data_IF_307508035199
#
_entry.id   IF_307508035199
#
_cell.length_a   1.000
_cell.length_b   1.000
_cell.length_c   1.000
_cell.angle_alpha   90.00
_cell.angle_beta   90.00
_cell.angle_gamma   90.00
#
_symmetry.space_group_name_H-M   'P 1'
#
loop_
_entity.id
_entity.type
_entity.pdbx_description
1 polymer ?
#
# COMPACT_ATOMS: atom_id res chain seq x y z
N UNK A 1 13.33 14.97 -18.55
CA UNK A 1 11.98 13.97 -18.42
C UNK A 1 12.67 12.98 -17.23
N UNK A 2 11.93 12.90 -16.07
CA UNK A 2 11.54 12.07 -15.47
C UNK A 2 11.67 10.25 -15.92
N UNK A 3 12.26 9.87 -16.66
CA UNK A 3 12.41 8.43 -17.32
C UNK A 3 12.81 6.82 -16.03
N UNK A 4 12.20 7.12 -15.31
CA UNK A 4 12.45 5.58 -14.83
C UNK A 4 11.18 4.92 -14.64
N UNK A 5 10.69 4.16 -15.67
CA UNK A 5 10.13 3.24 -15.85
C UNK A 5 9.51 2.03 -15.38
N UNK A 6 8.67 1.58 -14.99
CA UNK A 6 8.52 0.40 -14.36
C UNK A 6 7.51 -0.64 -15.09
N UNK A 7 8.67 -1.46 -15.51
CA UNK A 7 7.81 -2.51 -16.44
C UNK A 7 7.15 -3.62 -16.15
N UNK A 8 6.12 -3.71 -16.17
CA UNK A 8 5.05 -4.33 -15.95
C UNK A 8 4.44 -5.75 -16.58
N UNK A 9 3.35 -6.51 -16.59
CA UNK A 9 3.15 -7.77 -17.91
C UNK A 9 3.14 -7.32 -19.42
N UNK A 10 3.70 -7.85 -20.49
CA UNK A 10 4.26 -7.11 -21.43
C UNK A 10 2.39 -6.92 -22.38
N UNK A 11 1.77 -7.35 -21.59
CA UNK A 11 0.34 -6.48 -22.40
C UNK A 11 -0.30 -5.59 -21.52
N UNK A 12 0.21 -5.18 -20.64
CA UNK A 12 -0.10 -4.09 -19.77
C UNK A 12 0.97 -2.69 -20.09
N UNK A 13 0.27 -1.45 -19.98
CA UNK A 13 0.79 -0.49 -20.18
C UNK A 13 1.81 0.17 -18.84
N UNK A 14 3.17 0.57 -19.22
CA UNK A 14 4.15 0.81 -18.18
C UNK A 14 3.54 1.69 -17.22
N UNK A 15 4.19 1.42 -16.12
CA UNK A 15 3.66 2.47 -14.85
C UNK A 15 5.09 3.49 -14.85
N UNK A 16 4.67 4.72 -14.85
CA UNK A 16 5.35 5.81 -14.69
C UNK A 16 5.36 6.87 -13.30
N UNK A 17 6.13 6.95 -12.61
CA UNK A 17 6.42 7.97 -11.69
C UNK A 17 6.16 9.52 -12.42
N UNK A 18 5.28 10.27 -11.56
CA UNK A 18 4.59 11.37 -12.49
C UNK A 18 4.73 12.72 -11.69
N UNK A 19 5.31 12.35 -10.07
CA UNK A 19 6.21 13.60 -8.75
C UNK A 19 7.18 13.17 -8.98
N UNK A 20 8.28 14.28 -8.61
CA UNK A 20 9.85 13.99 -8.18
C UNK A 20 9.89 13.08 -6.83
N UNK A 21 8.90 12.88 -6.33
CA UNK A 21 8.38 11.95 -5.10
C UNK A 21 8.12 10.86 -5.44
N UNK A 22 7.53 10.31 -5.85
CA UNK A 22 7.00 9.42 -7.23
C UNK A 22 8.45 8.74 -7.17
N UNK A 23 9.47 9.61 -7.93
CA UNK A 23 10.79 8.64 -8.60
C UNK A 23 11.37 8.28 -7.46
N UNK A 24 11.78 9.53 -6.69
CA UNK A 24 12.47 9.09 -5.05
C UNK A 24 11.83 7.81 -4.53
N UNK A 25 10.69 7.66 -4.18
CA UNK A 25 10.06 6.29 -3.71
C UNK A 25 10.45 5.28 -5.04
N UNK A 26 9.91 5.19 -6.16
CA UNK A 26 10.92 4.27 -7.30
C UNK A 26 11.77 3.44 -7.05
N UNK A 27 12.97 4.81 -6.72
CA UNK A 27 14.65 4.68 -6.86
C UNK A 27 14.55 3.86 -5.00
N UNK A 28 13.91 4.24 -4.08
CA UNK A 28 14.49 4.28 -2.81
C UNK A 28 13.65 2.63 -2.52
N UNK A 29 12.84 1.88 -3.07
CA UNK A 29 12.56 0.67 -3.58
C UNK A 29 13.59 -0.20 -4.09
N UNK A 30 14.44 0.44 -5.04
CA UNK A 30 15.25 -0.15 -5.69
C UNK A 30 16.34 -0.57 -5.09
N UNK A 31 16.75 0.59 -4.18
CA UNK A 31 17.86 0.62 -3.20
C UNK A 31 18.19 -0.06 -2.02
N UNK A 32 16.92 0.13 -1.41
CA UNK A 32 16.95 -0.34 0.30
C UNK A 32 15.77 -2.18 0.41
N UNK A 33 16.10 -2.49 1.17
CA UNK A 33 15.34 -4.01 1.04
C UNK A 33 14.16 -3.68 2.58
N UNK A 34 14.19 -2.81 2.84
CA UNK A 34 12.84 -1.79 4.28
C UNK A 34 12.38 -0.48 3.18
N UNK A 35 11.22 -0.02 2.95
CA UNK A 35 10.92 1.05 2.39
C UNK A 35 9.46 1.29 3.04
N UNK A 36 9.20 2.46 3.41
CA UNK A 36 8.02 3.82 4.49
C UNK A 36 7.31 4.42 3.31
N UNK A 37 7.00 4.10 2.34
CA UNK A 37 5.94 5.15 1.53
C UNK A 37 4.96 5.58 2.33
N UNK A 38 4.75 7.22 3.15
CA UNK A 38 3.94 7.48 3.97
C UNK A 38 3.60 8.99 3.19
N UNK A 39 2.12 8.92 3.40
CA UNK A 39 1.41 10.37 2.86
C UNK A 39 0.17 10.01 2.58
N UNK A 40 -0.79 11.40 1.75
CA UNK A 40 -1.77 11.00 1.25
C UNK A 40 -2.74 10.03 0.46
N UNK A 41 -3.97 10.02 0.33
CA UNK A 41 -4.41 8.92 -0.55
C UNK A 41 -4.28 9.81 -1.85
N UNK A 42 -3.96 8.89 -2.84
CA UNK A 42 -3.99 9.51 -4.80
C UNK A 42 -2.71 10.19 -4.62
N UNK A 43 -1.63 9.83 -3.57
CA UNK A 43 -0.36 10.24 -4.46
C UNK A 43 0.04 8.58 -4.93
N UNK A 44 -0.12 7.91 -5.10
CA UNK A 44 0.24 6.37 -5.85
C UNK A 44 1.07 5.62 -5.24
N UNK A 45 1.40 5.95 -3.87
CA UNK A 45 2.26 4.73 -3.06
C UNK A 45 2.54 3.70 -3.20
N UNK A 46 0.56 3.27 -2.74
CA UNK A 46 0.71 1.26 -2.81
C UNK A 46 0.65 1.12 -4.16
N UNK A 47 0.22 1.73 -5.60
CA UNK A 47 -0.02 1.63 -6.77
C UNK A 47 1.88 1.36 -7.19
N UNK A 48 2.63 2.53 -6.88
CA UNK A 48 4.28 2.23 -7.05
C UNK A 48 4.91 1.21 -6.45
N UNK A 49 4.41 0.83 -5.33
CA UNK A 49 4.81 -0.28 -4.55
C UNK A 49 4.67 -1.99 -5.19
N UNK A 50 3.34 -1.49 -5.38
CA UNK A 50 3.17 -3.14 -6.41
C UNK A 50 3.64 -3.22 -7.71
N UNK A 51 3.79 -1.94 -8.60
CA UNK A 51 4.32 -2.00 -9.84
C UNK A 51 5.60 -2.29 -9.45
N UNK A 52 6.53 -2.13 -8.57
CA UNK A 52 8.10 -2.57 -8.62
C UNK A 52 7.76 -4.02 -8.33
N UNK A 53 6.39 -4.45 -7.31
CA UNK A 53 6.89 -6.09 -6.75
C UNK A 53 7.06 -6.77 -8.14
N UNK A 54 5.76 -6.50 -9.15
CA UNK A 54 5.76 -7.03 -10.17
C UNK A 54 6.66 -7.19 -11.13
N UNK A 55 7.10 -6.05 -11.05
CA UNK A 55 8.12 -5.95 -12.25
C UNK A 55 9.28 -6.62 -11.76
N UNK A 56 10.04 -6.79 -10.03
CA UNK A 56 11.07 -7.50 -9.92
C UNK A 56 10.68 -8.72 -9.84
N UNK A 57 9.19 -9.51 -9.52
CA UNK A 57 8.98 -10.63 -9.89
C UNK A 57 9.04 -11.24 -11.58
N UNK A 58 8.89 -10.60 -12.13
CA UNK A 58 8.81 -10.55 -14.11
C UNK A 58 10.43 -10.68 -13.93
N UNK A 59 11.43 -9.78 -13.37
CA UNK A 59 12.77 -9.96 -13.90
C UNK A 59 13.31 -11.42 -13.03
N UNK A 60 12.43 -11.68 -11.95
CA UNK A 60 12.90 -13.27 -11.82
C UNK A 60 13.68 -13.08 -9.96
N UNK A 61 13.94 -11.87 -9.75
CA UNK A 61 14.49 -11.23 -8.60
C UNK A 61 13.68 -11.90 -7.44
N UNK A 62 12.69 -12.03 -7.56
CA UNK A 62 12.18 -12.28 -6.64
C UNK A 62 10.99 -13.79 -7.05
N UNK A 63 10.96 -14.36 -6.08
CA UNK A 63 9.95 -15.72 -6.51
C UNK A 63 8.40 -15.72 -6.12
N UNK A 64 7.57 -15.02 -4.89
CA UNK A 64 6.87 -14.81 -4.67
C UNK A 64 6.29 -13.21 -4.37
N UNK A 65 4.80 -12.64 -4.56
CA UNK A 65 4.70 -11.79 -4.27
C UNK A 65 3.85 -11.48 -3.19
N UNK A 66 3.47 -11.10 -1.82
CA UNK A 66 2.62 -10.99 -0.88
C UNK A 66 2.35 -9.45 -0.26
N UNK A 67 0.94 -9.54 -0.57
CA UNK A 67 0.38 -8.37 -0.16
C UNK A 67 -0.74 -8.33 1.01
N UNK A 68 -0.74 -7.71 1.53
CA UNK A 68 -1.55 -7.93 3.34
C UNK A 68 -1.81 -6.28 3.68
N UNK A 69 -3.09 -6.30 4.24
CA UNK A 69 -3.26 -5.08 4.66
C UNK A 69 -4.11 -5.71 5.85
N UNK A 70 -4.15 -4.70 7.01
CA UNK A 70 -4.51 -4.87 8.61
C UNK A 70 -5.90 -5.04 8.55
N UNK A 71 -6.64 -6.20 9.32
CA UNK A 71 -8.24 -5.95 8.69
C UNK A 71 -8.71 -5.15 9.58
N UNK A 72 -9.18 -4.08 9.21
CA UNK A 72 -9.97 -2.88 10.43
C UNK A 72 -11.63 -2.82 10.29
N UNK A 73 -12.49 -3.56 11.06
CA UNK A 73 -13.83 -3.09 11.02
C UNK A 73 -14.07 -1.57 10.59
N UNK A 74 -14.74 -1.10 9.32
CA UNK A 74 -14.75 -0.04 8.80
C UNK A 74 -15.87 0.52 9.20
N UNK A 75 -16.34 0.15 10.06
CA UNK A 75 -17.74 0.83 11.23
C UNK A 75 -18.68 -0.14 10.91
N UNK A 76 -19.09 -0.66 10.08
CA UNK A 76 -19.54 -2.05 10.00
C UNK A 76 -18.54 -2.98 10.78
N UNK A 77 -19.11 -4.06 11.70
CA UNK A 77 -18.48 -4.99 12.64
C UNK A 77 -18.34 -5.85 11.43
N UNK A 78 -17.58 -6.57 11.27
CA UNK A 78 -16.99 -7.68 10.63
C UNK A 78 -17.83 -9.09 10.64
N UNK A 79 -18.71 -9.01 12.32
CA UNK A 79 -19.36 -9.97 12.71
C UNK A 79 -20.49 -10.09 12.19
N UNK A 80 -21.17 -9.28 11.86
CA UNK A 80 -21.97 -8.92 10.95
C UNK A 80 -22.98 -8.75 9.86
N UNK A 81 -21.55 -8.85 9.11
CA UNK A 81 -22.02 -9.39 7.22
C UNK A 81 -21.66 -10.64 7.26
N UNK A 82 -23.00 -10.95 6.33
CA UNK A 82 -23.28 -12.40 6.02
C UNK A 82 -22.18 -12.76 5.35
N UNK A 83 -21.92 -14.26 5.10
CA UNK A 83 -21.02 -15.11 4.70
C UNK A 83 -20.35 -15.61 5.44
N UNK A 84 -18.65 -16.60 4.61
CA UNK A 84 -17.69 -17.03 4.99
C UNK A 84 -16.93 -15.94 5.80
N UNK A 85 -15.77 -15.94 6.54
CA UNK A 85 -14.65 -15.22 6.70
C UNK A 85 -14.15 -14.31 5.75
N UNK A 86 -13.67 -15.43 4.64
CA UNK A 86 -13.42 -14.87 3.60
C UNK A 86 -14.17 -13.96 2.53
N UNK A 87 -15.30 -14.28 2.59
CA UNK A 87 -16.44 -13.00 2.00
C UNK A 87 -16.72 -11.71 2.71
N UNK A 88 -16.12 -11.66 3.66
CA UNK A 88 -16.25 -10.79 4.88
C UNK A 88 -14.46 -9.96 4.63
N UNK A 89 -13.77 -10.52 4.32
CA UNK A 89 -12.70 -9.53 4.26
C UNK A 89 -12.09 -9.47 3.02
N UNK A 90 -12.99 -10.01 1.83
CA UNK A 90 -12.68 -9.69 0.58
C UNK A 90 -12.88 -8.20 0.06
N UNK A 91 -13.85 -7.74 0.72
CA UNK A 91 -13.89 -5.91 0.34
C UNK A 91 -13.21 -4.99 0.44
N UNK A 92 -12.04 -5.69 1.71
CA UNK A 92 -11.31 -4.91 1.95
C UNK A 92 -10.02 -5.17 1.28
N UNK A 93 -9.62 -6.46 1.10
CA UNK A 93 -8.45 -6.56 0.38
C UNK A 93 -8.70 -6.60 -1.77
N UNK A 94 -9.73 -5.73 -2.06
CA UNK A 94 -10.24 -5.88 -3.14
C UNK A 94 -9.78 -4.96 -4.24
N UNK A 95 -9.64 -3.97 -3.54
CA UNK A 95 -8.82 -2.74 -4.19
C UNK A 95 -6.73 -3.09 -4.46
N UNK A 96 -6.51 -3.88 -4.12
CA UNK A 96 -5.22 -4.84 -4.18
C UNK A 96 -5.04 -5.83 -5.40
N UNK A 97 -6.19 -6.53 -5.56
CA UNK A 97 -6.94 -7.56 -6.27
C UNK A 97 -6.77 -6.56 -7.80
N UNK A 98 -7.49 -5.89 -7.90
CA UNK A 98 -8.41 -4.55 -9.01
C UNK A 98 -6.78 -3.99 -9.46
N UNK A 99 -5.48 -3.54 -8.29
CA UNK A 99 -3.84 -2.55 -9.08
C UNK A 99 -3.59 -3.73 -9.10
N UNK A 100 -3.70 -4.87 -9.13
CA UNK A 100 -2.76 -6.53 -9.51
C UNK A 100 -3.66 -6.53 -11.18
N UNK A 101 -4.62 -6.89 -11.41
CA UNK A 101 -5.33 -6.79 -12.66
C UNK A 101 -4.73 -5.43 -13.84
N UNK A 102 -4.51 -4.31 -13.08
CA UNK A 102 -3.95 -3.51 -13.73
C UNK A 102 -2.81 -3.21 -14.43
N UNK A 103 -2.15 -4.24 -13.60
CA UNK A 103 -0.53 -4.64 -14.16
C UNK A 103 -0.31 -5.86 -14.42
N UNK A 104 -1.03 -7.18 -14.63
CA UNK A 104 -1.09 -8.69 -14.91
C UNK A 104 -1.92 -8.82 -15.68
N UNK A 105 -2.07 -9.57 -17.04
CA UNK A 105 -3.65 -10.29 -17.07
C UNK A 105 -4.17 -10.74 -16.24
N UNK A 106 -5.79 -10.66 -16.35
CA UNK A 106 -6.79 -11.19 -15.02
C UNK A 106 -6.38 -12.98 -15.31
N UNK A 107 -6.02 -13.72 -15.92
CA UNK A 107 -6.02 -15.11 -15.94
C UNK A 107 -4.32 -15.35 -15.73
N UNK A 108 -3.70 -14.66 -15.63
CA UNK A 108 -2.38 -14.97 -15.02
C UNK A 108 -2.22 -14.70 -13.56
N UNK A 109 -2.93 -13.31 -13.04
CA UNK A 109 -3.03 -13.25 -11.78
C UNK A 109 -3.59 -14.20 -11.18
N UNK A 110 -4.90 -15.08 -11.72
CA UNK A 110 -5.78 -16.12 -11.22
C UNK A 110 -4.77 -17.04 -10.72
N UNK A 111 -4.14 -17.57 -12.46
CA UNK A 111 -3.24 -18.59 -11.90
C UNK A 111 -1.69 -18.46 -10.83
N UNK A 112 -1.36 -17.47 -10.70
CA UNK A 112 -0.34 -17.20 -9.56
C UNK A 112 -1.08 -17.28 -8.20
N UNK A 113 -2.03 -16.59 -8.05
CA UNK A 113 -3.17 -16.82 -7.09
C UNK A 113 -3.08 -18.46 -6.28
N UNK A 114 -3.57 -18.88 -7.72
CA UNK A 114 -3.87 -20.21 -7.35
C UNK A 114 -2.98 -21.01 -7.10
N UNK A 115 -1.65 -20.94 -7.39
CA UNK A 115 -0.67 -21.28 -6.86
C UNK A 115 0.29 -21.11 -6.00
N UNK A 116 -0.04 -19.98 -5.40
CA UNK A 116 -0.02 -19.09 -3.89
C UNK A 116 1.78 -18.07 -4.32
N UNK A 117 1.99 -18.40 -5.34
CA UNK A 117 2.84 -17.15 -6.18
C UNK A 117 3.11 -15.76 -5.70
N UNK A 118 1.19 -15.25 -6.22
CA UNK A 118 1.00 -14.17 -5.20
C UNK A 118 0.15 -14.51 -4.65
N UNK A 119 -0.16 -14.17 -3.29
CA UNK A 119 -0.44 -14.06 -1.96
C UNK A 119 -1.46 -12.58 -1.47
N UNK A 120 -2.87 -12.28 -1.93
CA UNK A 120 -2.95 -11.30 -0.75
C UNK A 120 -4.05 -11.80 0.62
N UNK A 121 -3.55 -11.40 1.42
CA UNK A 121 -3.86 -12.02 2.46
C UNK A 121 -3.90 -11.08 3.60
N UNK A 122 -4.93 -11.26 4.67
CA UNK A 122 -4.78 -9.97 6.01
C UNK A 122 -3.61 -10.57 6.74
N UNK A 123 -3.39 -9.15 7.47
CA UNK A 123 -2.14 -9.12 8.08
C UNK A 123 -1.72 -10.13 9.33
N UNK A 124 -2.75 -10.97 10.07
CA UNK A 124 -2.87 -12.09 10.65
C UNK A 124 -2.06 -13.17 10.25
N UNK A 125 -2.30 -12.89 9.03
CA UNK A 125 -1.97 -14.78 8.22
C UNK A 125 -0.42 -14.33 7.86
N UNK A 126 0.42 -13.35 8.48
CA UNK A 126 1.94 -13.15 8.45
C UNK A 126 2.61 -13.94 10.06
N UNK A 127 1.44 -13.91 10.86
CA UNK A 127 2.11 -14.81 12.28
C UNK A 127 2.92 -15.95 12.34
N UNK A 128 4.14 -16.21 12.16
CA UNK A 128 4.64 -17.34 12.70
C UNK A 128 5.55 -17.62 11.20
N UNK A 129 5.13 -16.84 10.33
CA UNK A 129 6.34 -17.07 8.79
C UNK A 129 7.32 -16.23 8.89
N UNK A 130 7.96 -17.04 8.08
CA UNK A 130 9.52 -16.15 7.26
C UNK A 130 9.36 -16.09 6.23
N UNK A 131 9.42 -14.90 5.28
CA UNK A 131 9.03 -15.06 4.21
C UNK A 131 10.17 -14.43 3.22
N UNK A 132 11.05 -15.40 2.59
CA UNK A 132 12.19 -15.20 1.68
C UNK A 132 11.86 -15.30 1.07
N UNK A 133 12.69 -15.03 -0.45
CA UNK A 133 12.61 -14.55 -1.73
C UNK A 133 11.18 -14.03 -2.21
N UNK A 134 11.25 -12.91 -1.53
CA UNK A 134 9.58 -12.46 -1.36
C UNK A 134 9.69 -10.88 -1.73
N UNK A 135 9.11 -9.97 -2.49
CA UNK A 135 8.41 -9.09 -2.52
C UNK A 135 7.03 -9.17 -1.84
N UNK A 136 6.73 -8.06 -0.52
CA UNK A 136 6.03 -7.83 0.93
C UNK A 136 5.98 -6.36 0.73
N UNK A 137 4.17 -6.28 0.23
CA UNK A 137 3.56 -5.05 0.85
C UNK A 137 2.41 -5.41 2.10
N UNK A 138 2.57 -4.12 3.24
CA UNK A 138 1.90 -3.86 3.74
C UNK A 138 1.40 -2.35 3.38
N UNK A 139 -0.37 -3.03 3.25
CA UNK A 139 -0.87 -1.81 2.87
C UNK A 139 -1.73 -1.13 3.77
N UNK A 140 -2.40 0.01 4.08
CA UNK A 140 -2.41 1.12 5.24
C UNK A 140 -2.38 0.73 6.47
N UNK A 141 -0.91 0.85 6.49
CA UNK A 141 0.09 0.36 7.52
C UNK A 141 -0.55 1.15 8.71
N UNK A 142 -1.16 2.35 8.68
CA UNK A 142 -1.91 3.37 9.99
C UNK A 142 -2.70 2.51 11.00
N UNK A 143 -3.13 1.30 10.46
CA UNK A 143 -3.80 1.06 10.94
C UNK A 143 -3.50 -0.42 11.55
N UNK A 144 -2.37 -0.22 11.66
CA UNK A 144 -1.55 -1.57 12.12
C UNK A 144 -1.11 -0.66 13.69
N UNK A 145 -1.12 -1.86 14.79
CA UNK A 145 -0.43 -1.50 16.38
C UNK A 145 0.81 -1.66 16.44
N UNK A 146 1.42 -0.79 17.25
CA UNK A 146 3.37 -1.33 17.06
C UNK A 146 3.47 -2.79 17.20
N UNK A 147 2.93 -3.45 17.98
CA UNK A 147 2.75 -4.97 17.77
C UNK A 147 2.63 -5.92 16.89
N UNK A 148 1.49 -5.37 16.23
CA UNK A 148 1.66 -5.99 14.05
C UNK A 148 2.89 -4.99 13.58
N UNK A 149 2.48 -3.99 13.76
CA UNK A 149 4.28 -3.58 13.08
C UNK A 149 5.60 -4.48 13.03
N UNK A 150 5.48 -4.41 14.55
CA UNK A 150 7.17 -5.30 14.68
C UNK A 150 7.06 -6.52 14.55
N UNK A 151 5.95 -7.53 14.55
CA UNK A 151 5.66 -8.95 14.28
C UNK A 151 5.58 -8.83 12.69
N UNK A 152 4.99 -7.58 11.94
CA UNK A 152 5.59 -8.16 10.46
C UNK A 152 6.64 -7.73 10.11
N UNK A 153 7.61 -6.81 10.37
CA UNK A 153 8.78 -6.77 10.06
C UNK A 153 9.83 -7.66 10.57
N UNK A 154 9.64 -8.32 11.63
CA UNK A 154 10.24 -9.53 11.53
C UNK A 154 9.67 -11.12 11.35
N UNK A 155 8.96 -10.76 9.71
CA UNK A 155 8.67 -11.55 9.19
C UNK A 155 9.48 -12.05 7.76
N UNK A 156 10.12 -10.77 7.49
CA UNK A 156 10.84 -10.94 5.78
C UNK A 156 12.17 -11.62 6.69
N UNK A 157 12.42 -11.87 5.48
CA UNK A 157 13.39 -13.42 5.58
C UNK A 157 14.58 -13.17 4.24
N UNK A 158 15.16 -13.95 4.17
CA UNK A 158 16.28 -13.53 2.80
C UNK A 158 16.15 -13.66 1.50
N UNK A 159 16.40 -12.39 0.72
CA UNK A 159 16.77 -11.99 -0.05
C UNK A 159 14.83 -10.97 -0.45
N UNK A 160 14.47 -10.97 0.46
CA UNK A 160 13.14 -10.50 0.41
C UNK A 160 13.12 -8.67 0.13
N UNK A 161 12.43 -8.30 -0.02
CA UNK A 161 11.98 -6.45 0.16
C UNK A 161 10.43 -6.45 0.58
N UNK A 162 10.57 -5.23 1.25
CA UNK A 162 9.47 -5.26 2.00
C UNK A 162 8.89 -3.39 1.92
N UNK A 163 7.89 -3.31 1.31
CA UNK A 163 7.53 -2.43 1.54
C UNK A 163 6.49 -2.19 1.72
N UNK A 164 6.14 -0.71 3.36
CA UNK A 164 5.09 -0.30 3.79
C UNK A 164 4.54 0.87 3.53
N UNK A 165 3.16 0.98 3.26
CA UNK A 165 2.66 2.01 3.24
C UNK A 165 1.50 2.30 3.84
N UNK A 166 1.51 3.89 3.66
CA UNK A 166 -0.45 4.42 4.94
C UNK A 166 -0.24 5.68 5.04
N UNK A 167 -1.17 5.81 5.42
CA UNK A 167 -1.25 7.41 5.59
C UNK A 167 -2.04 7.84 7.44
N UNK A 168 -1.00 8.42 8.07
CA UNK A 168 -1.16 8.70 9.50
C UNK A 168 -1.97 9.81 9.59
N UNK A 169 -2.80 10.30 8.69
CA UNK A 169 -3.80 11.39 9.25
C UNK A 169 -5.01 10.47 8.83
N UNK A 170 -5.31 8.67 8.53
CA UNK A 170 -6.49 8.27 8.20
C UNK A 170 -6.43 7.29 8.92
N UNK A 171 -5.75 7.47 10.39
CA UNK A 171 -5.74 6.28 11.33
C UNK A 171 -6.83 6.15 11.70
N UNK A 172 -7.72 4.72 11.62
CA UNK A 172 -8.65 4.15 12.49
C UNK A 172 -8.54 4.13 13.37
N UNK A 173 -7.92 3.51 14.15
CA UNK A 173 -7.08 2.81 15.49
C UNK A 173 -8.43 3.80 16.41
N UNK A 174 -8.49 3.16 17.57
CA UNK A 174 -9.16 4.08 18.86
C UNK A 174 -7.89 4.74 19.54
N UNK A 175 -8.47 5.59 19.55
CA UNK A 175 -7.74 6.68 20.11
C UNK A 175 -6.80 6.28 21.27
N UNK A 176 -7.24 5.23 22.01
CA UNK A 176 -6.00 4.27 22.99
C UNK A 176 -4.72 4.05 22.49
N UNK A 177 -4.86 3.65 20.93
CA UNK A 177 -3.99 2.89 21.10
C UNK A 177 -3.00 4.04 19.17
N UNK A 178 -1.57 3.78 19.68
CA UNK A 178 -0.55 4.22 19.00
C UNK A 178 -0.20 3.50 18.01
N UNK A 179 -0.55 4.07 16.99
CA UNK A 179 -0.46 3.95 15.31
C UNK A 179 1.45 3.49 15.04
N UNK A 180 0.71 1.94 14.84
CA UNK A 180 2.32 0.88 14.22
C UNK A 180 2.90 1.74 13.32
N UNK A 181 2.65 2.50 12.90
CA UNK A 181 3.55 3.18 11.33
C UNK A 181 3.90 4.40 12.07
N UNK A 182 3.23 5.20 12.88
CA UNK A 182 4.06 6.16 13.44
C UNK A 182 5.19 5.91 14.38
N UNK A 183 4.76 4.94 15.35
CA UNK A 183 6.18 4.41 15.73
C UNK A 183 7.02 3.77 15.37
N UNK A 184 6.64 3.20 14.36
CA UNK A 184 7.98 2.66 13.49
C UNK A 184 8.81 4.04 12.71
N UNK A 185 8.26 5.06 11.97
CA UNK A 185 8.89 5.66 12.18
C UNK A 185 9.79 6.86 12.70
N UNK A 186 9.03 6.52 13.86
CA UNK A 186 10.17 7.30 15.21
C UNK A 186 11.24 6.33 15.60
N UNK A 187 10.84 5.10 15.41
CA UNK A 187 11.97 4.09 16.24
C UNK A 187 13.14 3.73 15.00
N UNK A 188 12.58 3.70 13.88
CA UNK A 188 13.55 2.97 12.97
C UNK A 188 14.28 4.12 12.07
N UNK A 189 14.25 5.27 12.48
CA UNK A 189 14.31 6.65 11.53
C UNK A 189 16.19 6.48 11.83
N UNK A 190 16.84 6.49 12.74
CA UNK A 190 18.05 6.20 12.46
C UNK A 190 18.37 4.90 11.81
N UNK A 191 18.04 3.88 11.25
CA UNK A 191 18.65 3.24 10.84
C UNK A 191 18.58 3.46 9.61
N UNK A 192 20.04 3.44 8.75
CA UNK A 192 20.03 4.10 7.12
C UNK A 192 19.85 2.81 6.29
N UNK A 193 19.76 1.52 6.39
CA UNK A 193 19.42 1.15 5.30
C UNK A 193 17.80 0.64 4.82
N UNK A 194 17.03 2.04 5.57
CA UNK A 194 15.51 1.77 5.72
C UNK A 194 15.38 3.05 5.09
N UNK A 195 14.64 2.78 3.76
CA UNK A 195 14.15 4.20 2.93
C UNK A 195 12.81 4.52 4.14
N UNK A 196 13.11 5.54 4.11
CA UNK A 196 11.54 6.77 4.26
C UNK A 196 11.25 7.92 2.87
N UNK A 197 9.74 7.68 2.46
CA UNK A 197 9.41 8.52 1.40
C UNK A 197 8.09 9.23 1.92
N UNK A 198 8.17 10.79 1.96
CA UNK A 198 6.97 11.39 2.61
C UNK A 198 6.45 11.85 1.46
N UNK A 199 5.21 11.64 1.25
CA UNK A 199 4.36 12.28 0.10
C UNK A 199 3.33 13.50 0.52
N UNK A 200 3.35 14.39 0.11
CA UNK A 200 2.26 14.98 0.11
C UNK A 200 1.22 15.50 -0.51
N UNK A 201 -0.05 16.82 -0.28
CA UNK A 201 -0.63 16.59 -1.19
C UNK A 201 -0.60 17.22 -2.81
N UNK A 202 0.75 17.60 -2.98
CA UNK A 202 1.29 18.25 -4.28
C UNK A 202 1.53 16.76 -5.10
N UNK A 203 1.94 15.65 -4.86
CA UNK A 203 1.90 14.20 -5.06
C UNK A 203 0.73 13.65 -5.61
N UNK A 204 -0.27 14.17 -5.09
CA UNK A 204 -1.68 13.95 -5.89
C UNK A 204 -2.08 13.70 -7.05
N UNK A 205 -2.46 12.73 -8.09
CA UNK A 205 -2.43 12.86 -8.98
C UNK A 205 -3.80 12.37 -9.39
N UNK A 206 -4.66 13.17 -9.85
CA UNK A 206 -5.90 13.27 -9.40
C UNK A 206 -6.35 13.68 -11.33
N UNK A 207 -7.78 13.54 -11.97
CA UNK A 207 -8.26 13.58 -13.49
C UNK A 207 -8.82 15.17 -12.46
N UNK A 208 -8.42 16.24 -13.62
CA UNK A 208 -8.67 17.71 -13.46
C UNK A 208 -10.71 17.76 -13.17
N UNK A 209 -11.32 16.77 -13.45
CA UNK A 209 -12.76 16.90 -13.14
C UNK A 209 -12.78 16.58 -11.67
N UNK A 210 -12.00 16.05 -10.81
CA UNK A 210 -12.10 15.30 -9.63
C UNK A 210 -11.56 16.45 -8.54
N UNK A 211 -10.54 17.28 -8.75
CA UNK A 211 -10.21 18.42 -8.32
C UNK A 211 -11.62 19.58 -8.75
N UNK A 212 -11.96 19.61 -9.59
CA UNK A 212 -13.42 20.70 -9.42
C UNK A 212 -14.24 20.28 -8.70
N UNK A 213 -14.74 19.04 -8.80
CA UNK A 213 -15.69 18.04 -7.61
C UNK A 213 -15.83 18.24 -6.46
N UNK A 214 -14.19 18.26 -5.91
CA UNK A 214 -14.09 18.17 -4.31
C UNK A 214 -13.45 19.85 -3.79
N UNK A 215 -13.41 20.82 -4.96
CA UNK A 215 -13.36 22.66 -4.55
C UNK A 215 -15.01 22.51 -4.80
N UNK A 216 -15.70 22.11 -5.78
CA UNK A 216 -17.42 22.25 -4.93
C UNK A 216 -17.85 21.71 -3.91
N UNK A 217 -17.66 20.39 -3.60
CA UNK A 217 -17.99 20.31 -2.85
C UNK A 217 -17.29 21.19 -0.88
N UNK A 218 -16.32 21.52 -1.17
CA UNK A 218 -15.43 22.03 0.18
C UNK A 218 -15.78 23.80 0.01
N UNK A 219 -16.54 24.15 -1.04
CA UNK A 219 -17.05 25.74 -1.08
C UNK A 219 -18.00 26.22 -0.99
N UNK A 220 -19.05 24.83 -0.42
CA UNK A 220 -20.32 24.87 -0.10
C UNK A 220 -20.09 25.48 1.21
N UNK A 221 -19.50 25.45 2.40
CA UNK A 221 -19.51 25.62 3.37
C UNK A 221 -19.26 27.21 3.93
N UNK A 222 -18.85 28.17 3.26
CA UNK A 222 -19.53 29.60 3.74
C UNK A 222 -20.34 30.26 2.86
N UNK A 223 -21.30 30.36 3.17
CA UNK A 223 -22.64 30.67 2.96
C UNK A 223 -23.92 30.61 3.83
N UNK A 224 -23.90 31.11 4.91
CA UNK A 224 -24.52 31.57 5.92
C UNK A 224 -24.21 32.71 7.20
N UNK A 225 -24.02 34.13 7.03
CA UNK A 225 -24.15 34.40 8.17
C UNK A 225 -23.82 36.34 7.10
N UNK A 226 -24.90 36.66 6.65
CA UNK A 226 -24.88 38.09 6.29
C UNK A 226 -26.54 38.41 6.38
N UNK A 227 -27.45 38.81 7.04
CA UNK A 227 -28.91 39.62 6.98
C UNK A 227 -28.84 39.08 8.75
N UNK A 228 -29.03 39.94 9.36
CA UNK A 228 -29.58 41.23 10.00
C UNK A 228 -28.58 42.14 11.20
#
# INVERSE_FOLDING_TARGET
>A
MLKERIDVSPKKREVLPRSRRQLDYVRAIRANDVVFGVGPAGTGKTYLAMAMAVSEFLKGNVTRIILTRPARESGENLGFLPGSLEEKIMPYLRPLYDALYDMMGNDEVAGLIERGVIEVAPLAFMRGRTLNNAFIILDEAQNTTAEQMLMFLTRMGFNSRCVITGDPTQSDLSGRERSGLLHAIETLRSVEEIGFIFFDTRDVVRHALLEKIILAYNGTGEGGGENE
#
